data_IF_990681667060
#
_entry.id   IF_990681667060
#
_cell.length_a   1.000
_cell.length_b   1.000
_cell.length_c   1.000
_cell.angle_alpha   90.00
_cell.angle_beta   90.00
_cell.angle_gamma   90.00
#
_symmetry.space_group_name_H-M   'P 1'
#
loop_
_entity.id
_entity.type
_entity.pdbx_description
1 polymer ?
#
# COMPACT_ATOMS: atom_id res chain seq x y z
N UNK A 1 9.78 9.05 -12.32
CA UNK A 1 10.65 7.77 -12.09
C UNK A 1 9.39 6.77 -13.09
N UNK A 2 10.13 6.29 -14.30
CA UNK A 2 9.75 5.87 -15.34
C UNK A 2 9.12 4.15 -14.75
N UNK A 3 7.74 3.89 -14.97
CA UNK A 3 7.07 2.32 -14.82
C UNK A 3 7.45 1.45 -16.01
N UNK A 4 7.22 2.08 -17.37
CA UNK A 4 7.17 0.86 -18.25
C UNK A 4 7.83 2.18 -19.36
N UNK A 5 8.13 2.04 -20.68
CA UNK A 5 8.63 2.17 -22.32
C UNK A 5 7.68 1.18 -23.00
N UNK A 6 7.03 1.80 -23.73
CA UNK A 6 5.93 1.34 -25.02
C UNK A 6 7.17 1.83 -26.90
N UNK A 7 7.92 0.99 -27.07
CA UNK A 7 8.70 0.94 -28.20
C UNK A 7 8.45 1.61 -29.29
N UNK A 8 7.07 1.18 -29.38
CA UNK A 8 5.66 1.30 -31.01
C UNK A 8 5.45 2.72 -31.15
N UNK A 9 5.17 3.19 -30.09
CA UNK A 9 4.97 4.83 -29.76
C UNK A 9 6.14 5.87 -29.09
N UNK A 10 7.30 5.11 -28.89
CA UNK A 10 8.46 6.07 -27.90
C UNK A 10 8.02 6.59 -26.87
N UNK A 11 7.38 5.88 -25.70
CA UNK A 11 6.36 6.47 -24.84
C UNK A 11 6.70 6.08 -23.59
N UNK A 12 7.16 6.87 -22.73
CA UNK A 12 7.88 6.50 -21.21
C UNK A 12 6.41 6.95 -20.92
N UNK A 13 5.65 5.95 -19.87
CA UNK A 13 4.94 5.64 -18.55
C UNK A 13 5.18 5.67 -17.33
N UNK A 14 4.78 6.64 -16.81
CA UNK A 14 4.81 6.84 -15.24
C UNK A 14 3.66 6.19 -14.58
N UNK A 15 3.58 6.08 -13.09
CA UNK A 15 3.07 6.48 -12.40
C UNK A 15 1.39 7.79 -12.14
N UNK A 16 2.50 8.58 -12.59
CA UNK A 16 1.81 9.67 -12.42
C UNK A 16 0.99 10.39 -13.79
N UNK A 17 2.10 10.63 -14.96
CA UNK A 17 1.87 11.03 -16.76
C UNK A 17 1.54 9.28 -17.08
N UNK A 18 0.82 9.08 -17.73
CA UNK A 18 0.29 8.09 -18.68
C UNK A 18 -0.27 8.76 -19.83
N UNK A 19 0.33 9.91 -20.05
CA UNK A 19 -0.41 10.66 -21.58
C UNK A 19 -0.24 9.59 -22.41
N UNK A 20 -1.70 9.41 -23.31
CA UNK A 20 -1.67 8.88 -24.39
C UNK A 20 -1.55 7.38 -24.12
N UNK A 21 -2.33 7.16 -23.32
CA UNK A 21 -2.24 4.99 -22.39
C UNK A 21 -3.99 5.33 -22.32
N UNK A 22 -4.69 4.16 -22.32
CA UNK A 22 -6.07 4.21 -21.65
C UNK A 22 -5.83 3.56 -19.98
N UNK A 23 -4.59 4.05 -19.54
CA UNK A 23 -4.23 3.49 -18.04
C UNK A 23 -4.63 4.30 -16.87
N UNK A 24 -5.35 5.33 -17.14
CA UNK A 24 -5.58 6.37 -16.35
C UNK A 24 -3.99 6.94 -15.57
N UNK A 25 -4.46 7.70 -14.41
CA UNK A 25 -3.55 8.23 -13.17
C UNK A 25 -3.03 7.14 -12.23
N UNK A 26 -2.51 6.17 -12.12
CA UNK A 26 -2.44 5.19 -10.75
C UNK A 26 -1.83 5.05 -10.03
N UNK A 27 -0.72 6.13 -9.67
CA UNK A 27 -0.02 6.80 -8.59
C UNK A 27 -0.56 7.18 -7.51
N UNK A 28 -2.46 7.80 -8.12
CA UNK A 28 -2.76 8.55 -6.87
C UNK A 28 -3.86 8.04 -5.97
N UNK A 29 -4.20 6.61 -6.60
CA UNK A 29 -4.73 5.56 -5.68
C UNK A 29 -3.67 5.56 -4.40
N UNK A 30 -1.97 5.30 -4.85
CA UNK A 30 -1.30 5.09 -3.68
C UNK A 30 -1.02 5.85 -3.35
N UNK A 31 -1.08 7.46 -3.63
CA UNK A 31 -1.07 8.61 -2.74
C UNK A 31 -2.16 9.10 -1.53
N UNK A 32 -3.07 8.56 -2.37
CA UNK A 32 -4.43 8.23 -1.18
C UNK A 32 -4.12 7.43 -0.28
N UNK A 33 -4.07 6.35 -0.18
CA UNK A 33 -3.59 4.96 0.61
C UNK A 33 -2.96 5.35 1.55
N UNK A 34 -1.52 5.31 1.12
CA UNK A 34 -0.33 6.21 1.74
C UNK A 34 -0.68 6.92 2.47
N UNK A 35 -0.99 8.54 2.15
CA UNK A 35 -1.41 9.31 3.09
C UNK A 35 -2.87 8.63 4.34
N UNK A 36 -4.12 7.89 3.73
CA UNK A 36 -4.78 6.74 4.75
C UNK A 36 -3.95 6.76 5.80
N UNK A 37 -2.97 5.71 5.15
CA UNK A 37 -1.83 4.73 6.13
C UNK A 37 -0.95 5.61 7.17
N UNK A 38 -0.64 6.91 7.12
CA UNK A 38 0.34 7.64 7.97
C UNK A 38 -0.65 8.58 8.90
N UNK A 39 -2.15 9.02 8.40
CA UNK A 39 -2.80 9.44 9.45
C UNK A 39 -3.46 8.49 10.59
N UNK A 40 -3.73 7.18 10.33
CA UNK A 40 -3.99 5.84 11.21
C UNK A 40 -3.01 5.68 11.81
N UNK A 41 -1.58 5.82 11.14
CA UNK A 41 -0.42 5.13 12.35
C UNK A 41 -0.23 6.17 13.38
N UNK A 42 -0.64 7.32 13.28
CA UNK A 42 -0.48 8.38 14.56
C UNK A 42 -1.69 8.27 15.39
N UNK A 43 -2.67 7.57 15.06
CA UNK A 43 -3.98 7.24 16.26
C UNK A 43 -3.70 5.83 16.69
N UNK A 44 -3.19 6.10 18.37
CA UNK A 44 -2.79 5.01 19.38
C UNK A 44 -4.25 4.13 19.49
N UNK A 45 -4.89 4.25 18.94
CA UNK A 45 -5.86 3.22 18.70
C UNK A 45 -5.91 2.03 17.92
N UNK A 46 -7.03 0.80 18.72
CA UNK A 46 -6.83 -0.57 18.02
C UNK A 46 -7.44 -0.80 16.92
N UNK A 47 -8.93 0.11 16.56
CA UNK A 47 -9.61 0.12 15.42
C UNK A 47 -8.36 0.46 14.30
N UNK A 48 -7.86 1.76 14.84
CA UNK A 48 -6.81 2.05 14.05
C UNK A 48 -5.56 1.64 13.11
N UNK A 49 -5.38 0.37 13.78
CA UNK A 49 -4.24 -0.60 13.65
C UNK A 49 -5.04 -1.49 12.38
N UNK A 50 -6.28 -1.78 13.10
CA UNK A 50 -6.70 -2.85 11.88
C UNK A 50 -7.49 -2.11 10.61
N UNK A 51 -7.38 -1.05 10.13
CA UNK A 51 -7.49 -0.57 9.68
C UNK A 51 -6.53 -0.24 8.44
N UNK A 52 -5.58 0.09 9.50
CA UNK A 52 -4.01 0.78 8.52
C UNK A 52 -3.35 -0.45 8.29
N UNK A 53 -3.55 -1.82 8.58
CA UNK A 53 -3.05 -2.95 8.16
C UNK A 53 -3.94 -3.50 6.96
N UNK A 54 -5.75 -3.26 6.66
CA UNK A 54 -6.34 -3.19 5.62
C UNK A 54 -5.95 -2.17 4.52
N UNK A 55 -5.60 -0.82 4.79
CA UNK A 55 -5.07 -0.39 3.63
C UNK A 55 -4.06 -0.56 2.93
N UNK A 56 -2.85 -1.06 4.30
CA UNK A 56 -1.57 -1.21 3.15
C UNK A 56 -1.96 -2.84 1.99
N UNK A 57 -2.84 -3.90 3.22
CA UNK A 57 -3.06 -4.65 1.97
C UNK A 57 -3.83 -4.36 0.54
N UNK A 58 -4.57 -3.65 0.63
CA UNK A 58 -5.20 -2.96 -0.84
C UNK A 58 -4.14 -1.72 -1.07
N UNK A 59 -3.31 -1.40 -0.69
CA UNK A 59 -2.13 -0.64 -1.58
C UNK A 59 -1.35 -1.83 -2.24
N UNK A 60 -1.01 -3.06 -1.91
CA UNK A 60 -0.28 -3.92 -2.24
C UNK A 60 -0.96 -4.22 -3.33
N UNK A 61 -2.44 -4.80 -2.95
CA UNK A 61 -3.20 -5.24 -4.22
C UNK A 61 -3.30 -4.22 -5.43
N UNK A 62 -3.24 -3.21 -4.90
CA UNK A 62 -3.74 -2.09 -6.61
C UNK A 62 -2.02 -2.20 -7.16
N UNK A 63 -0.93 -2.28 -6.32
CA UNK A 63 0.28 -2.23 -6.99
C UNK A 63 0.54 -3.41 -7.65
N UNK A 64 0.16 -4.39 -7.41
CA UNK A 64 -0.12 -5.95 -8.20
C UNK A 64 -0.90 -5.89 -9.46
N UNK A 65 -2.58 -5.49 -9.25
CA UNK A 65 -3.32 -5.55 -10.72
C UNK A 65 -2.43 -4.34 -11.23
N UNK A 66 -1.82 -3.17 -11.36
CA UNK A 66 -0.80 -2.09 -11.55
C UNK A 66 0.15 -2.88 -12.82
N UNK A 67 0.80 -3.82 -11.49
CA UNK A 67 1.71 -4.68 -12.23
C UNK A 67 1.41 -5.28 -13.37
N UNK A 68 0.49 -6.20 -13.39
CA UNK A 68 -0.03 -7.24 -14.37
C UNK A 68 -0.89 -6.24 -15.56
N UNK A 69 -1.49 -5.35 -15.14
CA UNK A 69 -2.06 -4.45 -16.65
C UNK A 69 -1.15 -3.30 -17.19
N UNK A 70 0.29 -3.13 -16.42
CA UNK A 70 1.15 -2.07 -17.27
C UNK A 70 2.27 -3.41 -18.23
N UNK A 71 2.36 -4.65 -17.38
CA UNK A 71 3.48 -5.41 -17.88
C UNK A 71 2.38 -6.69 -19.18
N UNK A 72 0.90 -6.31 -19.20
CA UNK A 72 0.73 -7.42 -20.09
C UNK A 72 1.31 -6.90 -21.87
N UNK A 73 1.37 -7.87 -22.87
CA UNK A 73 1.57 -7.45 -24.02
C UNK A 73 0.36 -6.94 -24.74
N UNK A 74 -0.13 -6.01 -25.91
CA UNK A 74 -0.99 -5.51 -26.30
C UNK A 74 -0.11 -5.78 -28.19
N UNK A 75 -1.50 -6.67 -28.51
CA UNK A 75 -1.70 -6.42 -30.21
C UNK A 75 -0.08 -6.81 -30.65
N UNK A 76 1.00 -8.00 -29.68
CA UNK A 76 2.41 -8.56 -30.38
C UNK A 76 3.28 -7.97 -29.76
N UNK A 77 2.79 -6.48 -28.94
CA UNK A 77 4.26 -5.64 -28.53
C UNK A 77 3.86 -5.52 -26.69
N UNK A 78 4.90 -6.24 -26.20
CA UNK A 78 5.26 -6.07 -24.80
C UNK A 78 6.02 -4.94 -24.19
N UNK A 79 5.77 -4.25 -23.34
CA UNK A 79 5.92 -2.98 -22.72
C UNK A 79 7.50 -3.56 -21.97
N UNK A 80 8.11 -2.39 -21.79
CA UNK A 80 9.62 -2.48 -21.60
C UNK A 80 9.75 -2.30 -19.57
N UNK A 81 9.78 -3.27 -18.64
CA UNK A 81 9.80 -2.87 -17.58
C UNK A 81 10.52 -2.06 -17.15
N UNK A 82 10.31 -1.09 -16.14
CA UNK A 82 11.32 -0.04 -15.84
C UNK A 82 11.33 -0.39 -14.41
N UNK A 83 12.19 0.25 -13.64
CA UNK A 83 12.72 -0.08 -12.58
C UNK A 83 11.40 0.78 -11.33
N UNK A 84 10.71 1.87 -11.60
CA UNK A 84 9.84 2.49 -10.99
C UNK A 84 8.90 0.89 -10.92
N UNK A 85 8.47 0.72 -11.54
CA UNK A 85 7.37 -0.59 -11.00
C UNK A 85 7.87 -1.34 -10.04
N UNK A 86 9.44 -2.40 -10.20
CA UNK A 86 9.82 -2.99 -8.97
C UNK A 86 9.30 -2.38 -8.12
N UNK A 87 10.02 -1.10 -7.96
CA UNK A 87 10.11 -0.24 -6.31
C UNK A 87 8.80 0.14 -5.97
N UNK A 88 7.73 0.49 -6.96
CA UNK A 88 6.21 0.38 -6.40
C UNK A 88 6.28 -0.95 -5.47
N UNK A 89 6.02 -2.18 -6.02
CA UNK A 89 5.53 -3.49 -5.50
C UNK A 89 6.23 -3.48 -4.37
N UNK A 90 7.92 -3.49 -4.37
CA UNK A 90 8.55 -3.47 -3.59
C UNK A 90 8.24 -2.72 -1.97
N UNK A 91 8.13 -1.48 -2.25
CA UNK A 91 7.51 -0.54 -1.68
C UNK A 91 5.97 -0.68 -0.70
N UNK A 92 5.29 -1.19 -1.94
CA UNK A 92 3.93 -1.55 -1.20
C UNK A 92 4.17 -3.17 -0.26
N UNK A 93 4.93 -4.17 -0.48
CA UNK A 93 5.43 -4.93 0.53
C UNK A 93 5.63 -4.73 1.40
N UNK A 94 6.76 -3.77 1.59
CA UNK A 94 7.09 -3.46 2.95
C UNK A 94 6.12 -2.45 3.63
N UNK A 95 5.59 -1.71 3.23
CA UNK A 95 4.43 -0.91 3.96
C UNK A 95 3.51 -2.04 4.21
N UNK A 96 3.01 -3.53 3.72
CA UNK A 96 2.46 -4.11 4.86
C UNK A 96 3.06 -4.78 6.10
N UNK A 97 4.22 -5.04 5.83
CA UNK A 97 4.92 -5.53 6.55
C UNK A 97 5.28 -4.61 7.66
N UNK A 98 5.37 -3.50 7.71
CA UNK A 98 5.22 -2.60 8.78
C UNK A 98 3.82 -2.24 9.31
N UNK A 99 3.15 -2.46 8.87
CA UNK A 99 1.40 -2.77 9.15
C UNK A 99 1.52 -4.24 9.70
N UNK A 100 1.98 -4.97 9.91
CA UNK A 100 2.01 -6.40 10.58
C UNK A 100 2.89 -5.85 11.87
N UNK A 101 3.66 -4.96 12.05
CA UNK A 101 4.55 -5.10 13.08
C UNK A 101 3.99 -3.44 14.31
N UNK A 102 3.35 -3.19 14.34
CA UNK A 102 2.52 -1.73 14.92
C UNK A 102 3.26 -1.78 16.28
N UNK A 103 4.21 -1.12 17.07
CA UNK A 103 4.25 -1.36 18.11
C UNK A 103 4.04 -0.59 19.36
N UNK A 104 2.40 -0.70 19.79
CA UNK A 104 2.25 -0.37 21.16
C UNK A 104 2.40 -0.72 22.57
N UNK A 105 2.58 0.32 23.31
CA UNK A 105 2.86 -0.16 24.90
C UNK A 105 0.95 0.17 25.32
N UNK A 106 0.25 -1.28 25.64
CA UNK A 106 -0.86 -1.21 26.55
C UNK A 106 -0.36 -0.99 27.64
N UNK A 107 -0.96 -0.02 28.26
CA UNK A 107 -0.97 1.11 29.35
C UNK A 107 -1.68 -0.09 30.18
N UNK A 108 -0.67 -0.66 31.42
CA UNK A 108 -1.13 -1.41 32.01
C UNK A 108 -2.33 -1.36 32.99
N UNK A 109 -3.08 -0.39 33.30
CA UNK A 109 -3.59 -0.17 34.59
C UNK A 109 -5.18 -0.39 34.69
N UNK A 110 -5.32 -1.20 33.08
CA UNK A 110 -6.52 -2.03 33.06
C UNK A 110 -6.70 -3.22 33.51
N UNK A 111 -5.45 -4.01 33.87
CA UNK A 111 -5.15 -5.26 34.72
C UNK A 111 -5.13 -5.61 36.07
N UNK A 112 -5.05 -4.36 36.35
CA UNK A 112 -5.62 -4.16 38.15
C UNK A 112 -6.75 -4.04 38.62
N UNK A 113 -7.60 -3.61 37.69
CA UNK A 113 -9.18 -3.20 38.36
C UNK A 113 -10.07 -4.36 38.05
N UNK A 114 -9.43 -5.58 37.09
CA UNK A 114 -10.49 -6.80 37.19
C UNK A 114 -9.71 -8.09 37.83
N UNK A 115 -8.97 -7.62 38.89
CA UNK A 115 -8.04 -8.92 40.06
C UNK A 115 -8.54 -8.43 41.16
N UNK A 116 -9.53 -7.39 41.77
CA UNK A 116 -9.76 -6.96 43.44
C UNK A 116 -11.21 -7.30 43.50
N UNK A 117 -11.95 -7.94 42.65
CA UNK A 117 -13.19 -8.03 42.93
C UNK A 117 -13.62 -10.05 43.09
N UNK A 118 -12.83 -10.43 44.27
CA UNK A 118 -13.10 -11.74 44.47
C UNK A 118 -13.74 -11.19 45.97
N UNK A 119 -15.24 -11.50 46.40
CA UNK A 119 -15.46 -11.16 47.66
C UNK A 119 -14.84 -12.25 48.81
N UNK A 120 -14.84 -12.20 49.49
CA UNK A 120 -13.89 -13.08 50.64
C UNK A 120 -15.67 -13.08 51.14
N UNK A 121 -15.81 -14.90 51.13
CA UNK A 121 -16.80 -15.87 51.64
C UNK A 121 -16.04 -16.09 53.12
#
# INVERSE_FOLDING_TARGET
MPWVHIESVNLTVSGVDTEGTRFGKPAYIHFMLVGLIIVFSFIKQIWAKRFNLLFAALNLAWAIKNFVVMTKCEAGECPEKQTGLYLLVVASIALLITAFFPNMKIPRDEITASGNEEPEA
#
